data_IF_190793916010
#
_entry.id   IF_190793916010
#
_cell.length_a   1.000
_cell.length_b   1.000
_cell.length_c   1.000
_cell.angle_alpha   90.00
_cell.angle_beta   90.00
_cell.angle_gamma   90.00
#
_symmetry.space_group_name_H-M   'P 1'
#
loop_
_entity.id
_entity.type
_entity.pdbx_description
1 polymer ?
#
# COMPACT_ATOMS: atom_id res chain seq x y z
N UNK A 1 -6.32 5.73 -16.73
CA UNK A 1 -7.05 5.06 -15.70
C UNK A 1 -6.19 5.49 -14.65
N UNK A 2 -7.01 5.81 -13.40
CA UNK A 2 -6.40 6.25 -12.48
C UNK A 2 -5.84 4.76 -11.32
N UNK A 3 -4.26 4.49 -10.95
CA UNK A 3 -4.03 3.70 -10.09
C UNK A 3 -3.90 3.92 -8.60
N UNK A 4 -4.82 3.70 -7.89
CA UNK A 4 -4.71 3.58 -6.26
C UNK A 4 -3.40 4.01 -5.63
N UNK A 5 -2.60 2.81 -6.18
CA UNK A 5 -1.22 2.81 -5.58
C UNK A 5 0.03 4.04 -6.16
N UNK A 6 -0.75 4.59 -7.28
CA UNK A 6 0.43 5.66 -8.25
C UNK A 6 -0.36 6.89 -7.44
N UNK A 7 -1.68 6.83 -6.89
CA UNK A 7 -1.85 8.16 -6.18
C UNK A 7 -1.43 8.13 -5.04
N UNK A 8 -1.44 7.26 -4.68
CA UNK A 8 -0.63 7.25 -2.94
C UNK A 8 1.00 7.34 -2.65
N UNK A 9 1.50 6.88 -3.98
CA UNK A 9 2.55 7.16 -4.11
C UNK A 9 2.90 9.01 -4.29
N UNK A 10 1.99 9.64 -5.58
CA UNK A 10 2.11 11.08 -5.81
C UNK A 10 1.69 11.93 -4.80
N UNK A 11 0.31 11.64 -4.04
CA UNK A 11 -0.09 12.07 -2.83
C UNK A 11 0.97 12.60 -1.92
N UNK A 12 1.55 11.43 -1.23
CA UNK A 12 2.77 11.21 -0.91
C UNK A 12 3.98 11.96 -0.46
N UNK A 13 4.48 11.75 -2.24
CA UNK A 13 5.60 12.69 -2.44
C UNK A 13 5.13 14.24 -2.58
N UNK A 14 4.48 14.36 -3.23
CA UNK A 14 3.42 15.97 -3.27
C UNK A 14 3.31 16.63 -1.88
N UNK A 15 3.19 15.71 -0.75
CA UNK A 15 2.83 16.13 0.23
C UNK A 15 0.97 16.75 0.43
N UNK A 16 0.37 16.16 -0.62
CA UNK A 16 -1.08 16.56 -0.86
C UNK A 16 -1.82 15.69 0.32
N UNK A 17 -3.01 16.19 0.66
CA UNK A 17 -4.17 15.56 2.13
C UNK A 17 -4.50 14.32 1.50
N UNK A 18 -4.73 12.66 2.30
CA UNK A 18 -5.23 11.76 1.93
C UNK A 18 -6.31 11.67 2.93
N UNK A 19 -7.88 11.93 2.28
CA UNK A 19 -8.77 11.60 3.27
C UNK A 19 -8.94 10.64 3.40
N UNK A 20 -9.60 10.20 4.39
CA UNK A 20 -10.40 8.40 5.12
C UNK A 20 -11.58 9.21 5.60
N UNK A 21 -12.85 8.34 5.00
CA UNK A 21 -14.16 9.13 5.57
C UNK A 21 -14.73 7.47 5.06
N UNK A 22 -15.86 7.18 5.27
CA UNK A 22 -16.96 6.23 4.70
C UNK A 22 -16.52 5.29 3.94
N UNK A 23 -15.21 4.32 5.24
CA UNK A 23 -14.63 2.99 4.61
C UNK A 23 -14.02 3.58 3.46
N UNK A 24 -13.91 4.92 2.79
CA UNK A 24 -13.19 5.36 1.43
C UNK A 24 -11.85 5.95 1.68
N UNK A 25 -10.96 6.00 0.80
CA UNK A 25 -10.07 6.61 0.39
C UNK A 25 -9.89 7.56 -0.37
N UNK A 26 -10.17 8.79 -0.25
CA UNK A 26 -10.22 10.29 -1.02
C UNK A 26 -8.80 10.91 -1.42
N UNK A 27 -8.73 10.87 -2.91
CA UNK A 27 -7.67 11.32 -3.29
C UNK A 27 -7.94 12.76 -4.32
N UNK A 28 -8.37 14.07 -3.50
CA UNK A 28 -8.84 14.72 -3.98
C UNK A 28 -10.29 14.80 -4.59
N UNK A 29 -10.08 14.22 -6.22
CA UNK A 29 -11.76 14.20 -6.50
C UNK A 29 -11.72 12.61 -7.46
N UNK A 30 -10.88 12.01 -6.57
CA UNK A 30 -10.99 10.07 -6.81
C UNK A 30 -11.41 9.71 -5.74
N UNK A 31 -11.83 8.67 -5.40
CA UNK A 31 -12.15 7.85 -4.40
C UNK A 31 -11.83 6.24 -4.67
N UNK A 32 -11.31 5.52 -3.55
CA UNK A 32 -11.43 4.17 -3.45
C UNK A 32 -11.85 3.62 -2.27
N UNK A 33 -12.74 2.23 -2.05
CA UNK A 33 -12.70 1.60 -1.13
C UNK A 33 -11.32 1.10 -0.20
N UNK A 34 -11.78 0.89 0.94
CA UNK A 34 -10.39 0.38 2.01
C UNK A 34 -9.52 -0.51 1.66
N UNK A 35 -10.42 -1.35 1.27
CA UNK A 35 -10.62 -2.94 1.07
C UNK A 35 -10.12 -3.13 -0.48
N UNK A 36 -9.85 -1.91 -1.63
CA UNK A 36 -9.42 -2.36 -2.72
C UNK A 36 -8.49 -3.30 -2.69
N UNK A 37 -7.41 -4.17 -3.52
CA UNK A 37 -6.85 -4.49 -3.60
C UNK A 37 -5.96 -3.47 -4.32
N UNK A 38 -4.47 -3.46 -4.34
CA UNK A 38 -3.48 -2.62 -5.39
C UNK A 38 -2.28 -3.43 -6.13
N UNK A 39 -1.89 -2.93 -7.34
CA UNK A 39 -1.01 -4.15 -7.98
C UNK A 39 -0.12 -4.29 -7.59
N UNK A 40 0.38 -3.89 -6.14
CA UNK A 40 1.75 -4.61 -4.96
C UNK A 40 1.46 -5.77 -4.67
N UNK A 41 1.95 -6.42 -4.88
CA UNK A 41 1.70 -8.28 -4.60
C UNK A 41 3.05 -8.05 -3.61
N UNK A 42 2.53 -8.88 -2.36
CA UNK A 42 3.31 -9.53 -0.96
C UNK A 42 4.15 -10.29 -1.45
N UNK A 43 5.14 -10.14 -0.78
CA UNK A 43 6.34 -10.87 -1.25
C UNK A 43 6.70 -12.02 -0.35
N UNK A 44 6.47 -13.51 -1.21
CA UNK A 44 6.48 -14.71 -1.25
C UNK A 44 5.00 -15.07 -1.12
N UNK A 45 4.18 -14.40 -1.49
CA UNK A 45 2.85 -15.22 -2.10
C UNK A 45 2.95 -15.31 -3.84
N UNK A 46 2.27 -16.31 -3.91
CA UNK A 46 2.32 -17.44 -5.13
C UNK A 46 2.98 -18.24 -5.29
N UNK A 47 4.49 -18.18 -4.45
CA UNK A 47 5.04 -19.62 -3.94
C UNK A 47 4.31 -20.70 -4.31
N UNK A 48 4.92 -21.85 -4.91
CA UNK A 48 4.34 -23.27 -5.04
C UNK A 48 3.11 -23.77 -5.87
N UNK A 49 2.90 -22.31 -6.49
CA UNK A 49 1.30 -22.49 -7.18
C UNK A 49 0.10 -21.67 -6.50
N UNK A 50 0.50 -21.32 -5.67
CA UNK A 50 -0.34 -20.45 -4.79
C UNK A 50 -0.94 -19.22 -5.53
N UNK A 51 -2.02 -18.16 -5.66
CA UNK A 51 -2.81 -17.54 -6.08
C UNK A 51 -1.62 -15.84 -5.53
N UNK A 52 -1.51 -15.16 -6.64
CA UNK A 52 -0.68 -13.81 -5.94
C UNK A 52 -1.51 -12.97 -4.95
N UNK A 53 -1.32 -12.75 -4.12
CA UNK A 53 -1.57 -11.52 -3.18
C UNK A 53 -1.60 -10.22 -2.92
N UNK A 54 -2.27 -9.34 -2.81
CA UNK A 54 -2.44 -8.19 -2.79
C UNK A 54 -2.01 -7.12 -1.73
N UNK A 55 -1.55 -6.09 -1.72
CA UNK A 55 -2.06 -5.63 -0.29
C UNK A 55 -2.89 -4.63 -0.73
N UNK A 56 -3.76 -4.44 0.56
CA UNK A 56 -4.86 -2.86 0.21
C UNK A 56 -4.54 -1.90 0.38
N UNK A 57 -4.81 -1.38 -0.55
CA UNK A 57 -4.96 0.23 0.06
C UNK A 57 -5.02 1.12 1.16
N UNK A 58 -5.43 0.59 2.17
CA UNK A 58 -5.51 0.73 3.51
C UNK A 58 -4.56 0.15 3.84
N UNK A 59 -3.86 -0.85 4.19
CA UNK A 59 -2.76 -1.24 4.52
C UNK A 59 -1.61 -0.51 4.10
N UNK A 60 -1.68 -0.14 2.85
CA UNK A 60 -0.50 0.72 2.74
C UNK A 60 -0.19 2.44 3.13
N UNK A 61 -1.18 2.71 3.02
CA UNK A 61 -1.73 3.82 3.62
C UNK A 61 -1.47 4.13 5.01
N UNK A 62 -2.09 3.05 5.79
CA UNK A 62 -1.23 2.51 7.33
C UNK A 62 -0.11 2.56 7.28
N UNK A 63 0.47 1.47 6.81
CA UNK A 63 1.85 1.41 6.37
C UNK A 63 2.62 3.03 6.26
N UNK A 64 2.40 3.41 5.62
CA UNK A 64 2.86 4.95 5.10
C UNK A 64 3.11 5.69 6.35
N UNK A 65 1.85 5.91 7.14
CA UNK A 65 1.71 6.62 8.39
C UNK A 65 2.37 6.15 9.32
N UNK A 66 2.63 4.80 9.25
CA UNK A 66 2.75 4.36 10.71
C UNK A 66 4.71 4.13 10.36
N UNK A 67 5.64 4.22 9.34
CA UNK A 67 6.79 3.88 8.63
C UNK A 67 7.97 4.29 10.02
N UNK A 68 7.61 5.42 10.69
CA UNK A 68 8.49 5.69 11.56
C UNK A 68 8.84 4.50 12.88
N UNK A 69 7.16 4.05 13.20
CA UNK A 69 7.49 3.00 13.72
C UNK A 69 8.08 2.13 14.00
N UNK A 70 8.70 1.07 14.72
CA UNK A 70 9.23 0.10 14.82
C UNK A 70 8.34 -0.75 14.92
N UNK A 71 9.11 -2.28 13.94
CA UNK A 71 8.09 -3.22 13.05
C UNK A 71 7.03 -4.20 14.02
N UNK A 72 7.68 -4.77 15.00
CA UNK A 72 6.52 -5.30 15.66
C UNK A 72 5.61 -4.29 16.57
N UNK A 73 5.76 -2.75 16.64
CA UNK A 73 4.89 -1.54 17.50
C UNK A 73 3.57 -1.57 15.96
N UNK A 74 4.11 -1.46 14.85
CA UNK A 74 3.28 -1.12 13.98
C UNK A 74 2.76 -2.15 13.45
N UNK A 75 3.14 -3.62 13.86
CA UNK A 75 2.13 -5.32 13.32
C UNK A 75 1.20 -4.93 14.71
N UNK A 76 1.49 -4.94 15.63
CA UNK A 76 0.35 -4.71 16.52
C UNK A 76 -0.78 -3.92 16.77
N UNK A 77 0.12 -2.40 16.12
CA UNK A 77 -1.48 -1.57 15.48
C UNK A 77 -2.51 -1.84 14.90
N UNK A 78 -1.13 -2.30 13.46
CA UNK A 78 -2.21 -2.80 12.18
C UNK A 78 -3.49 -3.97 12.61
N UNK A 79 -2.77 -5.05 13.96
CA UNK A 79 -3.91 -6.23 14.24
C UNK A 79 -4.89 -5.49 14.92
N UNK A 80 -4.76 -4.45 15.87
CA UNK A 80 -5.64 -3.72 16.31
C UNK A 80 -6.46 -3.56 15.27
N UNK A 81 -6.26 -2.47 14.66
CA UNK A 81 -7.51 -1.82 13.00
C UNK A 81 -7.59 -3.18 12.34
N UNK A 82 -7.59 -4.12 12.51
CA UNK A 82 -8.02 -5.40 11.48
C UNK A 82 -7.58 -4.98 10.06
N UNK A 83 -6.29 -4.69 10.38
CA UNK A 83 -5.98 -4.36 8.44
C UNK A 83 -4.66 -5.52 8.62
N UNK A 84 -4.38 -5.87 7.96
CA UNK A 84 -3.23 -7.06 7.34
C UNK A 84 -1.85 -6.17 7.52
N UNK A 85 -0.58 -6.65 8.04
CA UNK A 85 0.41 -6.07 7.98
C UNK A 85 1.37 -5.90 6.71
N UNK A 86 1.79 -4.84 6.28
CA UNK A 86 2.58 -5.50 5.52
C UNK A 86 4.36 -6.06 5.53
N UNK A 87 4.57 -7.16 5.33
CA UNK A 87 5.58 -8.11 5.58
C UNK A 87 7.16 -7.00 5.47
N UNK A 88 7.99 -7.86 6.64
CA UNK A 88 9.18 -6.91 6.55
C UNK A 88 9.90 -6.98 5.83
N UNK A 89 9.78 -7.91 5.02
CA UNK A 89 11.07 -8.02 3.06
C UNK A 89 10.18 -6.89 2.60
N UNK A 90 9.10 -6.65 2.50
CA UNK A 90 8.68 -5.58 1.45
C UNK A 90 9.02 -4.24 1.84
N UNK A 91 8.94 -4.08 3.47
CA UNK A 91 8.99 -2.66 3.83
C UNK A 91 9.91 -1.54 3.26
N UNK A 92 11.24 -2.23 3.03
CA UNK A 92 12.08 -1.17 2.53
C UNK A 92 12.25 -0.60 1.12
N UNK A 93 11.53 -1.70 0.21
CA UNK A 93 10.94 -0.87 -0.84
C UNK A 93 9.98 -0.60 -0.89
N UNK A 94 9.27 -0.89 -0.61
CA UNK A 94 7.53 -0.05 -0.31
C UNK A 94 7.52 1.20 -0.46
N UNK A 95 8.59 1.58 1.33
CA UNK A 95 8.67 3.00 1.29
C UNK A 95 9.90 3.76 0.48
N UNK A 96 10.54 2.91 -0.45
CA UNK A 96 11.36 3.74 -0.97
C UNK A 96 10.33 4.26 -2.60
N UNK A 97 9.82 3.35 -3.00
CA UNK A 97 8.78 3.22 -3.95
C UNK A 97 7.54 4.53 -3.22
N UNK A 98 7.15 4.66 -1.99
CA UNK A 98 5.94 5.47 -1.90
C UNK A 98 6.70 6.78 -1.78
N UNK A 99 7.81 7.03 -1.07
CA UNK A 99 8.62 8.18 -1.15
C UNK A 99 9.00 8.85 -2.28
N UNK A 100 9.36 7.75 -3.68
CA UNK A 100 9.46 8.41 -4.85
C UNK A 100 11.14 8.41 -5.01
N UNK A 101 11.64 7.72 -4.15
CA UNK A 101 13.22 6.88 -4.33
C UNK A 101 13.50 6.15 -5.33
N UNK A 102 12.22 5.30 -4.97
CA UNK A 102 11.88 4.29 -6.73
C UNK A 102 11.17 4.42 -7.82
N UNK A 103 11.16 4.73 -9.18
CA UNK A 103 10.30 4.83 -10.21
C UNK A 103 9.39 3.47 -10.44
N UNK A 104 9.73 2.22 -10.05
CA UNK A 104 9.62 1.07 -10.06
C UNK A 104 9.72 0.05 -8.75
N UNK A 105 8.75 -0.93 -8.46
CA UNK A 105 9.00 -2.10 -7.63
C UNK A 105 8.66 -3.29 -8.17
N UNK A 106 9.95 -4.43 -7.87
CA UNK A 106 9.78 -5.77 -8.64
C UNK A 106 7.95 -6.01 -7.86
N UNK A 107 7.92 -5.75 -7.22
CA UNK A 107 6.08 -6.01 -6.18
C UNK A 107 5.52 -5.72 -6.96
N UNK A 108 5.62 -4.51 -8.11
CA UNK A 108 4.11 -3.93 -8.38
C UNK A 108 4.61 -5.02 -9.96
N UNK A 109 2.71 -5.04 -10.45
CA UNK A 109 2.29 -6.30 -11.36
C UNK A 109 1.71 -5.24 -12.04
N UNK A 110 2.34 -4.52 -12.89
CA UNK A 110 1.62 -3.98 -14.54
C UNK A 110 0.53 -4.04 -15.19
N UNK A 111 0.95 -5.94 -15.00
CA UNK A 111 -0.37 -6.67 -15.97
C UNK A 111 -1.74 -6.39 -15.18
N UNK A 112 -1.66 -6.06 -14.09
CA UNK A 112 -2.69 -5.79 -13.38
C UNK A 112 -4.44 -4.79 -13.63
N UNK A 113 -4.08 -4.21 -14.61
CA UNK A 113 -4.81 -3.13 -15.35
C UNK A 113 -5.03 -2.98 -16.64
N UNK A 114 -4.65 -3.36 -17.32
CA UNK A 114 -4.49 -3.46 -18.91
C UNK A 114 -5.80 -4.08 -19.66
#
# INVERSE_FOLDING_TARGET
MADPLILLRQYNVNKKEIIERDNQIIFGEFSWPKNVKTNYFISGSGKEGGEKEYYTLECLLFFLKKKKLNHPIYVKQAAAHNIPPVRRPDRKELIAYLNGETATSASIDKSVHQ
#
